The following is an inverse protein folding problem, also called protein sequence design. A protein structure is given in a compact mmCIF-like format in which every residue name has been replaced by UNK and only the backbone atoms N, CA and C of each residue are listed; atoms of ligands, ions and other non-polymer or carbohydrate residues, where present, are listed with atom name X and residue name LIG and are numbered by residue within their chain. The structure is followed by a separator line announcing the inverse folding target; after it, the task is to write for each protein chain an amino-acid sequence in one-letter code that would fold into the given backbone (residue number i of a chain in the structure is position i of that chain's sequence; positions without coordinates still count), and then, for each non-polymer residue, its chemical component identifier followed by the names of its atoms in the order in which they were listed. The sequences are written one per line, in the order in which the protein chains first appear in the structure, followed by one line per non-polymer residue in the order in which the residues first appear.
data_IF_376851643630
#
_entry.id   IF_376851643630
#
_cell.length_a   1.000
_cell.length_b   1.000
_cell.length_c   1.000
_cell.angle_alpha   90.00
_cell.angle_beta   90.00
_cell.angle_gamma   90.00
#
_symmetry.space_group_name_H-M   'P 1'
#
loop_
_entity.id
_entity.type
_entity.pdbx_description
1 polymer ?
#
# COMPACT_ATOMS: atom_id res chain seq x y z
N UNK A 1 -0.37 -0.81 -26.78
CA UNK A 1 0.39 -1.50 -25.75
C UNK A 1 -0.37 -1.52 -24.36
N UNK A 2 -0.63 -2.54 -23.96
CA UNK A 2 -1.66 -2.91 -22.56
C UNK A 2 -0.99 -1.93 -21.25
N UNK A 3 -1.38 -0.66 -21.25
CA UNK A 3 -1.22 -0.42 -19.87
C UNK A 3 -1.56 -1.20 -18.75
N UNK A 4 -0.84 -2.14 -18.30
CA UNK A 4 -1.09 -2.79 -17.17
C UNK A 4 -1.69 -1.91 -15.91
N UNK A 5 -3.00 -1.24 -16.12
CA UNK A 5 -3.46 -0.22 -15.03
C UNK A 5 -2.97 -0.93 -13.47
N UNK A 6 -2.29 -0.76 -12.64
CA UNK A 6 -1.92 -1.19 -11.64
C UNK A 6 -3.51 -1.31 -10.25
N UNK A 7 -3.69 -2.08 -10.25
CA UNK A 7 -5.22 -1.92 -9.37
C UNK A 7 -5.11 -1.73 -7.98
N UNK A 8 -5.66 -1.79 -7.27
CA UNK A 8 -5.61 -1.72 -5.58
C UNK A 8 -5.79 -3.46 -5.34
N UNK A 9 -5.27 -4.63 -4.55
CA UNK A 9 -6.05 -5.89 -4.54
C UNK A 9 -7.10 -6.13 -3.75
N UNK A 10 -7.15 -4.76 -2.45
CA UNK A 10 -8.22 -4.64 -1.45
C UNK A 10 -9.65 -4.30 -2.90
N UNK A 11 -9.80 -3.09 -3.05
CA UNK A 11 -10.76 -2.56 -3.26
C UNK A 11 -10.53 -2.53 -5.25
N UNK A 12 -9.59 -2.76 -5.95
CA UNK A 12 -9.72 -3.08 -7.35
C UNK A 12 -9.65 -1.47 -7.81
N UNK A 13 -9.43 -0.43 -7.19
CA UNK A 13 -9.32 0.97 -7.69
C UNK A 13 -7.98 1.66 -7.79
N UNK A 14 -7.55 2.26 -8.39
CA UNK A 14 -6.49 3.04 -9.20
C UNK A 14 -6.38 4.54 -8.71
N UNK A 15 -7.28 4.82 -7.78
CA UNK A 15 -7.41 6.45 -8.05
C UNK A 15 -6.33 7.42 -7.12
N UNK A 16 -6.20 6.42 -6.18
CA UNK A 16 -5.02 6.55 -5.12
C UNK A 16 -4.09 6.13 -4.98
N UNK A 17 -2.77 6.57 -4.29
CA UNK A 17 -1.44 6.36 -4.47
C UNK A 17 -1.43 4.84 -4.22
N UNK A 18 -0.44 4.52 -4.77
CA UNK A 18 -0.83 2.63 -5.11
C UNK A 18 0.41 2.36 -3.69
N UNK A 19 1.05 1.67 -2.87
CA UNK A 19 1.66 1.37 -2.42
C UNK A 19 2.27 -0.09 -2.47
N UNK A 20 3.81 -0.71 -2.77
CA UNK A 20 4.13 -1.83 -2.35
C UNK A 20 3.85 -2.57 -1.16
N UNK A 21 4.30 -3.58 -1.25
CA UNK A 21 4.36 -4.81 -0.13
C UNK A 21 6.09 -4.12 0.83
N UNK A 22 6.02 -3.88 1.81
CA UNK A 22 7.80 -3.39 2.63
C UNK A 22 8.31 -4.11 2.81
N UNK A 23 9.55 -4.25 2.81
CA UNK A 23 10.57 -5.27 2.35
C UNK A 23 11.10 -6.15 3.92
N UNK A 24 10.67 -5.35 4.86
CA UNK A 24 10.77 -5.23 6.30
C UNK A 24 9.85 -7.08 6.83
N UNK A 25 9.97 -7.90 7.11
CA UNK A 25 9.15 -9.27 7.14
C UNK A 25 8.00 -8.75 7.81
N UNK A 26 8.38 -8.09 9.31
CA UNK A 26 7.25 -7.89 10.43
C UNK A 26 6.08 -7.21 9.63
N UNK A 27 6.52 -6.10 8.99
CA UNK A 27 5.65 -5.31 8.43
C UNK A 27 4.81 -5.80 7.33
N UNK A 28 5.53 -6.64 6.55
CA UNK A 28 5.35 -7.42 5.23
C UNK A 28 3.85 -8.27 5.89
N UNK A 29 4.29 -9.35 7.52
CA UNK A 29 3.32 -9.87 7.73
C UNK A 29 1.96 -9.50 7.90
N UNK A 30 2.02 -8.25 8.69
CA UNK A 30 0.94 -7.11 8.70
C UNK A 30 -0.08 -7.15 7.48
N UNK A 31 0.64 -6.31 6.77
CA UNK A 31 0.29 -6.36 4.96
C UNK A 31 -0.47 -7.82 4.36
N UNK A 32 -0.14 -8.48 4.78
CA UNK A 32 -0.71 -9.71 4.29
C UNK A 32 -1.48 -10.65 4.94
N UNK A 33 -1.84 -10.11 6.49
CA UNK A 33 -2.70 -10.74 7.62
C UNK A 33 -4.02 -9.51 7.08
N UNK A 34 -3.21 -8.48 6.87
CA UNK A 34 -4.78 -7.70 6.60
C UNK A 34 -5.42 -7.50 5.22
N UNK A 35 -4.40 -7.76 3.93
CA UNK A 35 -4.86 -8.15 2.62
C UNK A 35 -5.91 -9.31 2.80
N UNK A 36 -5.55 -10.18 3.27
CA UNK A 36 -5.86 -12.28 3.31
C UNK A 36 -6.55 -12.40 4.30
N UNK A 37 -6.45 -11.45 5.67
CA UNK A 37 -6.96 -12.46 6.58
C UNK A 37 -5.81 -13.17 7.10
N UNK A 38 -5.04 -13.48 6.76
CA UNK A 38 -4.23 -15.05 6.41
C UNK A 38 -2.66 -14.58 5.45
N UNK A 39 -2.15 -14.45 6.08
CA UNK A 39 -0.72 -14.55 5.42
C UNK A 39 -0.38 -15.81 4.21
N UNK A 40 -0.62 -15.76 2.65
CA UNK A 40 -0.62 -16.91 1.82
C UNK A 40 1.16 -16.85 1.83
N UNK A 41 1.17 -18.34 2.18
CA UNK A 41 2.28 -19.10 1.67
C UNK A 41 3.08 -18.18 0.65
N UNK A 42 2.19 -18.82 -0.69
CA UNK A 42 2.94 -17.74 -2.15
C UNK A 42 1.70 -16.68 -2.31
N UNK A 43 2.37 -15.44 -2.52
CA UNK A 43 1.52 -14.05 -2.84
C UNK A 43 2.76 -13.54 -4.00
N UNK A 44 2.41 -12.46 -5.14
CA UNK A 44 2.87 -12.12 -5.66
C UNK A 44 3.58 -10.31 -5.08
N UNK A 45 5.04 -10.38 -5.67
CA UNK A 45 5.74 -9.33 -5.31
C UNK A 45 5.12 -8.15 -5.70
N UNK A 46 4.34 -8.21 -6.72
CA UNK A 46 3.26 -6.97 -7.59
C UNK A 46 1.98 -6.56 -6.79
N UNK A 47 2.18 -7.02 -5.43
CA UNK A 47 0.30 -7.07 -4.32
C UNK A 47 0.82 -5.36 -4.56
N UNK A 48 -0.33 -4.35 -4.39
CA UNK A 48 -0.07 -2.97 -4.46
C UNK A 48 -1.66 -2.87 -3.46
N UNK A 49 -1.39 -2.05 -2.83
CA UNK A 49 -2.46 -1.55 -1.86
C UNK A 49 -2.41 -0.24 -1.86
N UNK A 50 -4.22 0.19 -2.11
CA UNK A 50 -3.74 1.49 -2.18
C UNK A 50 -3.95 2.46 -0.62
N UNK A 51 -3.12 3.49 -0.37
CA UNK A 51 -3.44 4.79 0.29
C UNK A 51 -4.30 4.63 1.36
N UNK A 52 -5.69 4.62 0.67
CA UNK A 52 -7.03 5.15 0.90
C UNK A 52 -7.37 3.15 2.40
N UNK A 53 -6.40 2.52 2.35
CA UNK A 53 -6.88 1.31 3.24
C UNK A 53 -5.73 1.44 4.43
N UNK A 54 -5.02 2.72 4.69
CA UNK A 54 -3.86 2.77 5.55
C UNK A 54 -4.62 3.92 6.34
N UNK A 55 -4.23 3.89 7.84
CA UNK A 55 -4.47 5.33 8.69
C UNK A 55 -3.49 6.19 8.43
N UNK A 56 -4.41 6.97 8.69
CA UNK A 56 -2.67 8.53 8.13
C UNK A 56 -1.32 8.61 9.38
N UNK A 57 -1.96 7.56 10.51
CA UNK A 57 -0.68 7.99 11.12
C UNK A 57 0.44 7.01 11.27
N UNK A 58 0.30 6.03 9.47
CA UNK A 58 1.07 4.72 9.40
C UNK A 58 2.22 5.63 8.39
N UNK A 59 1.80 6.74 8.02
CA UNK A 59 2.39 7.71 6.86
C UNK A 59 3.64 8.59 7.30
N UNK A 60 4.44 8.49 7.34
CA UNK A 60 5.84 9.50 7.74
C UNK A 60 5.53 10.95 6.84
N UNK A 61 4.49 10.73 6.00
CA UNK A 61 4.46 12.23 5.02
C UNK A 61 3.05 12.67 4.88
N UNK A 62 2.25 11.67 5.58
CA UNK A 62 1.07 12.40 5.66
C UNK A 62 0.35 13.76 5.94
N UNK A 63 1.33 14.00 6.74
CA UNK A 63 0.93 15.97 6.72
C UNK A 63 1.55 16.59 5.34
N UNK A 64 2.48 16.52 4.52
CA UNK A 64 2.74 16.76 3.65
C UNK A 64 1.85 16.51 2.04
N UNK A 65 1.01 15.22 2.30
CA UNK A 65 0.41 14.90 1.26
C UNK A 65 -1.26 15.98 1.70
N UNK A 66 -1.27 15.51 2.61
CA UNK A 66 -2.38 16.46 3.28
C UNK A 66 -2.58 17.93 2.56
N UNK A 67 -1.29 18.42 2.94
CA UNK A 67 -1.06 19.60 2.52
C UNK A 67 -0.85 20.15 1.03
N UNK A 68 -1.26 19.08 0.12
CA UNK A 68 -1.40 19.23 -1.30
C UNK A 68 0.19 19.05 -1.61
N UNK A 69 1.17 19.11 -1.01
CA UNK A 69 2.83 18.86 -1.07
C UNK A 69 3.26 18.38 -1.92
N UNK A 70 2.85 16.81 -2.03
CA UNK A 70 3.37 15.41 -2.04
C UNK A 70 1.90 14.81 -3.19
N UNK A 71 2.26 14.59 -3.99
CA UNK A 71 1.33 13.77 -4.83
C UNK A 71 1.22 12.12 -4.46
N UNK A 72 2.00 11.39 -3.30
CA UNK A 72 2.50 10.39 -2.98
C UNK A 72 2.58 10.12 -1.69
N UNK A 73 1.96 9.00 -1.20
CA UNK A 73 2.22 8.81 0.04
C UNK A 73 3.57 7.43 0.77
N UNK A 74 4.30 7.84 1.73
CA UNK A 74 5.24 7.14 2.30
C UNK A 74 5.09 6.71 3.34
N UNK A 75 4.82 5.16 3.55
CA UNK A 75 4.95 4.47 4.63
C UNK A 75 6.01 4.26 5.90
N UNK A 76 5.83 4.70 7.10
CA UNK A 76 6.84 4.16 7.73
C UNK A 76 8.01 3.31 7.99
N UNK A 77 8.76 3.40 8.09
CA UNK A 77 9.80 1.97 8.09
C UNK A 77 9.78 1.69 9.23
N UNK A 78 8.68 1.19 9.99
CA UNK A 78 8.44 1.04 11.33
C UNK A 78 9.24 -0.89 11.51
#
# INVERSE_FOLDING_TARGET
MAERIRTCIICGNNSSTLHFLPNKKQLRKRWLEFIFGRPPVYYSAWLVVCSDHFEPSDFTNYDAYSSGSVSKLSLKPG
#
